data_IF_035844148414
#
_entry.id   IF_035844148414
#
_cell.length_a   1.000
_cell.length_b   1.000
_cell.length_c   1.000
_cell.angle_alpha   90.00
_cell.angle_beta   90.00
_cell.angle_gamma   90.00
#
_symmetry.space_group_name_H-M   'P 1'
#
loop_
_entity.id
_entity.type
_entity.pdbx_description
1 polymer ?
#
# COMPACT_ATOMS: atom_id res chain seq x y z
N UNK A 1 -19.40 -4.00 -0.65
CA UNK A 1 -19.21 -5.27 0.39
C UNK A 1 -19.90 -4.07 1.62
N UNK A 2 -20.88 -4.79 2.01
CA UNK A 2 -21.74 -4.26 3.16
C UNK A 2 -20.93 -4.16 4.23
N UNK A 3 -20.29 -3.00 4.70
CA UNK A 3 -19.50 -3.15 5.94
C UNK A 3 -20.21 -3.51 6.89
N UNK A 4 -19.50 -4.55 7.69
CA UNK A 4 -19.27 -4.62 9.33
C UNK A 4 -19.51 -3.72 9.88
N UNK A 5 -19.81 -3.25 10.71
CA UNK A 5 -19.76 -1.61 11.35
C UNK A 5 -18.83 -2.23 12.68
N UNK A 6 -18.09 -2.17 12.44
CA UNK A 6 -16.74 -2.28 13.79
C UNK A 6 -17.32 -1.07 14.98
N UNK A 7 -18.16 -1.27 15.62
CA UNK A 7 -18.12 -0.47 17.25
C UNK A 7 -16.65 0.44 17.34
N UNK A 8 -15.69 -0.03 17.21
CA UNK A 8 -14.11 0.92 16.95
C UNK A 8 -13.87 1.13 15.98
N UNK A 9 -13.78 2.28 15.43
CA UNK A 9 -12.88 2.41 14.02
C UNK A 9 -11.77 2.05 14.37
N UNK A 10 -10.82 1.02 13.94
CA UNK A 10 -9.00 0.39 13.99
C UNK A 10 -8.98 1.78 13.63
N UNK A 11 -7.49 1.90 14.34
CA UNK A 11 -6.72 2.93 14.20
C UNK A 11 -6.22 3.16 13.22
N UNK A 12 -5.66 2.41 12.34
CA UNK A 12 -5.82 2.39 10.95
C UNK A 12 -6.48 2.40 9.69
N UNK A 13 -7.90 2.90 10.19
CA UNK A 13 -9.37 3.34 9.91
C UNK A 13 -8.51 4.30 8.51
N UNK A 14 -8.22 5.00 8.44
CA UNK A 14 -7.70 6.26 8.04
C UNK A 14 -6.40 7.01 8.74
N UNK A 15 -5.80 6.85 7.35
CA UNK A 15 -4.52 7.66 7.89
C UNK A 15 -3.66 8.36 6.92
N UNK A 16 -2.83 8.93 7.62
CA UNK A 16 -1.79 9.86 6.18
C UNK A 16 -0.72 10.68 6.73
N UNK A 17 0.52 10.30 5.33
CA UNK A 17 2.06 10.85 6.08
C UNK A 17 2.10 11.76 4.63
N UNK A 18 2.82 12.97 4.95
CA UNK A 18 3.81 13.26 3.76
C UNK A 18 4.97 12.82 4.11
N UNK A 19 6.03 12.99 2.44
CA UNK A 19 6.94 12.65 1.88
C UNK A 19 7.50 13.23 1.00
N UNK A 20 8.59 14.41 1.15
CA UNK A 20 8.92 15.11 0.32
C UNK A 20 9.45 14.23 -1.03
N UNK A 21 9.72 15.22 -1.90
CA UNK A 21 10.13 14.45 -3.27
C UNK A 21 11.49 13.94 -3.34
N UNK A 22 12.47 14.86 -2.49
CA UNK A 22 14.05 14.61 -2.78
C UNK A 22 13.89 12.87 -1.75
N UNK A 23 13.45 13.08 -0.59
CA UNK A 23 13.09 11.55 0.39
C UNK A 23 12.64 10.80 -0.32
N UNK A 24 11.46 10.54 -1.17
CA UNK A 24 11.29 9.61 -2.14
C UNK A 24 12.32 9.26 -3.00
N UNK A 25 12.78 10.33 -4.04
CA UNK A 25 13.94 9.49 -4.85
C UNK A 25 15.30 8.98 -4.31
N UNK A 26 15.55 9.58 -2.58
CA UNK A 26 16.71 8.43 -2.01
C UNK A 26 16.32 7.48 -1.73
N UNK A 27 14.60 7.28 -1.51
CA UNK A 27 14.38 5.78 -0.95
C UNK A 27 13.72 4.88 -2.06
N UNK A 28 13.84 5.65 -3.34
CA UNK A 28 13.76 4.52 -4.81
C UNK A 28 15.28 4.56 -5.49
N UNK A 29 15.94 5.00 -5.41
CA UNK A 29 17.57 4.89 -5.78
C UNK A 29 17.99 3.71 -4.91
N UNK A 30 17.61 3.66 -3.08
CA UNK A 30 18.34 2.62 -2.61
C UNK A 30 17.70 1.56 -2.71
N UNK A 31 16.04 1.50 -2.84
CA UNK A 31 15.24 0.07 -2.70
C UNK A 31 14.86 -0.43 -4.50
N UNK A 32 14.91 0.21 -5.11
CA UNK A 32 14.49 -0.52 -6.29
C UNK A 32 15.04 -1.55 -6.68
N UNK A 33 16.91 -1.28 -7.48
CA UNK A 33 17.27 -2.62 -7.15
C UNK A 33 17.54 -3.68 -6.27
N UNK A 34 17.20 -3.16 -5.32
CA UNK A 34 16.81 -4.79 -4.24
C UNK A 34 16.01 -5.51 -4.68
N UNK A 35 14.18 -4.53 -5.19
CA UNK A 35 13.36 -5.10 -5.41
C UNK A 35 13.09 -5.68 -6.59
N UNK A 36 13.64 -4.71 -7.47
CA UNK A 36 13.64 -5.72 -9.22
C UNK A 36 14.91 -7.13 -9.34
N UNK A 37 15.77 -6.96 -8.48
CA UNK A 37 16.74 -8.43 -8.09
C UNK A 37 15.84 -9.33 -7.74
N UNK A 38 14.99 -9.22 -6.70
CA UNK A 38 14.18 -10.05 -6.11
C UNK A 38 12.46 -10.30 -6.86
N UNK A 39 12.35 -9.36 -7.54
CA UNK A 39 10.96 -9.74 -7.94
C UNK A 39 10.89 -8.73 -9.19
N UNK A 40 11.21 -9.78 -10.02
CA UNK A 40 11.56 -8.49 -11.24
C UNK A 40 10.32 -8.17 -12.18
N UNK A 41 9.42 -8.92 -12.15
CA UNK A 41 7.80 -8.69 -13.39
C UNK A 41 7.07 -7.63 -12.51
N UNK A 42 7.59 -7.12 -11.33
CA UNK A 42 7.05 -6.27 -10.23
C UNK A 42 7.14 -4.51 -10.53
N UNK A 43 8.54 -4.84 -11.71
CA UNK A 43 8.98 -3.45 -12.01
C UNK A 43 9.84 -3.50 -13.05
N UNK A 44 9.02 -2.79 -13.55
CA UNK A 44 9.57 -2.70 -15.50
C UNK A 44 9.85 -1.13 -15.45
N UNK A 45 11.02 -1.04 -15.91
CA UNK A 45 12.16 0.60 -16.76
C UNK A 45 11.34 0.24 -18.21
N UNK A 46 11.14 1.99 -18.57
CA UNK A 46 10.58 2.12 -19.87
C UNK A 46 11.60 3.33 -20.07
N UNK A 47 12.28 3.09 -21.51
CA UNK A 47 13.45 4.24 -21.65
C UNK A 47 14.60 3.78 -21.48
N UNK A 48 15.57 3.93 -20.58
CA UNK A 48 17.34 3.47 -20.66
C UNK A 48 17.17 2.27 -19.21
N UNK A 49 18.52 1.94 -18.90
CA UNK A 49 18.51 0.70 -18.12
C UNK A 49 17.94 1.73 -16.54
N UNK A 50 17.38 0.68 -15.66
CA UNK A 50 16.66 1.14 -14.22
C UNK A 50 17.68 1.75 -13.57
N UNK A 51 19.40 1.49 -13.48
CA UNK A 51 20.01 2.19 -12.99
C UNK A 51 20.37 3.77 -13.58
N UNK A 52 20.16 3.82 -14.47
CA UNK A 52 20.29 5.46 -15.16
C UNK A 52 18.79 6.24 -15.02
N UNK A 53 17.83 5.37 -15.26
CA UNK A 53 16.53 5.86 -14.91
C UNK A 53 16.75 6.60 -13.44
N UNK A 54 16.78 6.20 -12.25
CA UNK A 54 16.48 6.10 -10.93
C UNK A 54 17.79 7.17 -10.34
N UNK A 55 19.21 6.86 -11.31
CA UNK A 55 19.54 7.81 -10.86
C UNK A 55 19.54 9.56 -11.35
N UNK A 56 18.57 9.75 -12.45
CA UNK A 56 17.83 10.77 -12.42
C UNK A 56 16.96 11.59 -11.72
N UNK A 57 16.59 12.77 -12.12
CA UNK A 57 15.86 13.70 -11.53
C UNK A 57 14.12 12.81 -11.44
N UNK A 58 13.93 12.52 -10.32
CA UNK A 58 12.15 12.20 -10.29
C UNK A 58 11.60 13.36 -10.59
N UNK A 59 10.93 13.02 -10.96
CA UNK A 59 9.81 14.44 -11.59
C UNK A 59 8.11 14.01 -10.98
N UNK A 60 7.74 12.53 -11.11
CA UNK A 60 6.64 12.53 -10.59
C UNK A 60 6.35 10.95 -10.18
N UNK A 61 5.06 10.78 -9.37
CA UNK A 61 4.80 9.92 -9.00
C UNK A 61 3.02 9.48 -9.18
N UNK A 62 3.22 8.53 -9.78
CA UNK A 62 1.37 8.32 -10.35
C UNK A 62 0.59 7.28 -10.05
N UNK A 63 -0.40 6.96 -9.43
CA UNK A 63 -1.24 5.42 -9.66
C UNK A 63 -1.63 5.35 -10.86
N UNK A 64 -0.93 4.04 -10.90
CA UNK A 64 -1.68 3.81 -13.02
C UNK A 64 -2.94 2.69 -13.13
N UNK A 65 -3.29 2.37 -11.63
CA UNK A 65 -4.64 1.72 -11.90
C UNK A 65 -4.62 1.09 -10.43
N UNK A 66 -5.90 0.45 -9.96
CA UNK A 66 -6.67 0.25 -8.99
C UNK A 66 -7.14 -1.54 -9.24
N UNK A 67 -7.24 -2.20 -8.43
CA UNK A 67 -8.40 -2.97 -8.24
C UNK A 67 -9.56 -3.28 -8.12
N UNK A 68 -10.50 -3.97 -8.08
CA UNK A 68 -12.27 -4.02 -8.00
C UNK A 68 -12.43 -3.42 -6.41
N UNK A 69 -11.57 -3.31 -5.56
CA UNK A 69 -11.78 -3.01 -4.24
C UNK A 69 -11.08 -1.92 -3.69
N UNK A 70 -10.39 -1.22 -5.12
CA UNK A 70 -9.73 0.24 -4.49
C UNK A 70 -8.34 0.05 -4.13
N UNK A 71 -7.96 -0.70 -3.94
CA UNK A 71 -6.83 -0.86 -4.33
C UNK A 71 -5.85 -0.59 -5.18
N UNK A 72 -4.07 0.05 -4.51
CA UNK A 72 -3.65 0.44 -6.29
C UNK A 72 -3.25 -0.84 -6.70
N UNK A 73 -3.04 -1.03 -7.97
CA UNK A 73 -2.21 -2.35 -8.52
C UNK A 73 -1.29 -1.99 -9.18
N UNK A 74 -0.82 -0.61 -9.59
CA UNK A 74 0.37 -0.18 -10.06
C UNK A 74 0.75 1.47 -9.69
N UNK A 75 1.60 1.65 -9.58
CA UNK A 75 2.55 2.93 -9.55
C UNK A 75 3.44 3.38 -10.84
N UNK A 76 3.44 4.32 -11.38
CA UNK A 76 4.47 4.93 -12.25
C UNK A 76 5.13 5.90 -11.79
N UNK A 77 6.75 5.84 -11.46
CA UNK A 77 7.67 6.44 -11.28
C UNK A 77 7.99 7.17 -12.73
N UNK A 78 7.80 8.51 -13.06
CA UNK A 78 8.86 8.96 -13.98
C UNK A 78 10.16 10.45 -13.59
N UNK A 79 10.93 10.02 -14.47
CA UNK A 79 12.55 10.28 -13.88
C UNK A 79 12.25 11.10 -15.12
N UNK A 80 13.62 12.01 -15.47
CA UNK A 80 13.84 12.57 -16.96
C UNK A 80 14.19 11.73 -17.63
N UNK A 81 15.00 10.44 -17.47
CA UNK A 81 15.52 9.83 -18.22
C UNK A 81 14.77 8.75 -18.73
N UNK A 82 13.03 8.59 -18.42
CA UNK A 82 12.51 7.32 -18.52
C UNK A 82 11.29 7.22 -17.09
N UNK A 83 10.89 6.22 -17.03
CA UNK A 83 10.00 5.65 -16.12
C UNK A 83 9.95 4.37 -15.79
N UNK A 84 9.72 4.24 -14.28
CA UNK A 84 9.30 2.56 -13.77
C UNK A 84 8.37 2.40 -13.45
N UNK A 85 7.33 1.19 -14.02
CA UNK A 85 6.23 0.87 -13.58
C UNK A 85 6.45 -0.13 -12.52
N UNK A 86 5.86 0.28 -11.73
CA UNK A 86 5.63 -0.93 -10.28
C UNK A 86 4.74 -1.05 -9.33
N UNK A 87 4.77 -2.39 -10.21
CA UNK A 87 3.64 -3.19 -9.50
C UNK A 87 3.61 -3.99 -7.96
N UNK A 88 2.10 -4.95 -7.34
CA UNK A 88 2.97 -5.83 -6.56
C UNK A 88 2.27 -5.20 -5.16
N UNK A 89 1.17 -4.97 -4.51
CA UNK A 89 0.67 -4.83 -3.35
C UNK A 89 2.16 -4.26 -2.26
N UNK A 90 2.56 -5.30 -1.73
CA UNK A 90 3.88 -5.68 -0.88
C UNK A 90 4.87 -4.53 -1.52
N UNK A 91 5.24 -4.86 -2.68
CA UNK A 91 6.60 -3.79 -3.20
C UNK A 91 6.24 -2.17 -2.93
N UNK A 92 5.25 -2.06 -3.62
CA UNK A 92 4.64 -0.63 -3.46
C UNK A 92 4.67 -0.10 -2.14
N UNK A 93 3.69 -0.89 -0.93
CA UNK A 93 4.34 -0.52 0.40
C UNK A 93 5.54 -0.37 1.00
N UNK A 94 6.09 -1.56 0.64
CA UNK A 94 7.92 -0.93 0.83
C UNK A 94 8.71 -0.15 0.16
N UNK A 95 8.24 0.12 -1.09
CA UNK A 95 8.73 1.49 -2.06
C UNK A 95 8.67 2.69 -0.93
N UNK A 96 7.24 2.72 -0.88
CA UNK A 96 7.25 4.29 -0.45
C UNK A 96 7.11 4.48 1.01
N UNK A 97 7.36 3.28 1.84
CA UNK A 97 7.83 3.28 3.44
C UNK A 97 9.22 3.58 3.93
N UNK A 98 9.19 4.40 4.75
CA UNK A 98 10.31 5.01 5.53
C UNK A 98 10.25 4.14 6.94
N UNK A 99 11.80 3.74 7.56
CA UNK A 99 12.03 3.41 8.74
C UNK A 99 11.41 4.48 9.70
N UNK A 100 10.79 3.91 11.05
CA UNK A 100 10.26 4.80 12.15
C UNK A 100 9.46 6.21 11.62
N UNK A 101 8.66 5.75 9.91
CA UNK A 101 7.32 7.16 9.65
C UNK A 101 6.52 7.06 10.82
N UNK A 102 6.14 7.82 11.13
CA UNK A 102 4.67 8.36 11.87
C UNK A 102 3.75 8.50 10.95
N UNK A 103 2.22 8.30 11.31
CA UNK A 103 1.29 8.16 10.33
C UNK A 103 0.18 9.45 11.37
N UNK A 104 -0.81 10.09 10.69
CA UNK A 104 -2.09 10.64 11.15
C UNK A 104 -3.25 9.68 11.20
N UNK A 105 -3.68 9.45 12.28
CA UNK A 105 -4.87 8.81 12.33
C UNK A 105 -6.16 10.08 11.62
N UNK A 106 -7.56 9.31 11.88
CA UNK A 106 -8.61 10.06 11.42
C UNK A 106 -9.07 10.97 12.68
N UNK A 107 -8.13 10.47 14.19
CA UNK A 107 -8.22 11.12 15.24
C UNK A 107 -7.04 12.52 15.27
N UNK A 108 -6.22 12.56 14.56
CA UNK A 108 -5.09 13.26 14.03
C UNK A 108 -4.06 13.11 14.80
N UNK A 109 -4.30 11.67 15.73
CA UNK A 109 -3.04 11.35 16.49
C UNK A 109 -2.39 11.03 15.69
N UNK A 110 -1.06 11.16 16.43
CA UNK A 110 0.71 10.19 15.93
C UNK A 110 0.57 9.06 15.93
N UNK A 111 0.43 7.88 14.96
CA UNK A 111 0.57 6.21 15.28
C UNK A 111 1.52 6.04 14.27
N UNK A 112 2.51 5.31 14.86
CA UNK A 112 3.65 4.48 14.06
C UNK A 112 3.04 2.75 14.12
N UNK A 113 3.53 2.39 12.91
CA UNK A 113 3.68 0.80 12.74
C UNK A 113 4.60 -0.31 13.92
N UNK A 114 3.73 -0.72 14.82
CA UNK A 114 4.57 -1.68 15.26
C UNK A 114 6.20 -2.49 15.17
N UNK A 115 5.84 -3.25 13.93
CA UNK A 115 6.14 -3.72 13.13
C UNK A 115 6.55 -3.74 11.27
N UNK A 116 7.76 -3.47 10.59
CA UNK A 116 7.92 -3.58 9.16
C UNK A 116 7.67 -1.97 9.01
N UNK A 117 8.86 -2.10 7.31
CA UNK A 117 9.11 -0.64 7.05
C UNK A 117 7.97 -0.61 5.80
N UNK A 118 6.83 -0.68 5.88
CA UNK A 118 5.98 -0.63 5.23
C UNK A 118 4.70 0.31 5.42
N UNK A 119 4.20 1.01 4.22
CA UNK A 119 2.90 1.25 3.83
C UNK A 119 1.58 0.70 5.01
N UNK A 120 0.68 1.11 5.95
CA UNK A 120 -0.55 0.05 6.13
C UNK A 120 -1.06 -0.48 5.25
N UNK A 121 -1.17 -0.24 4.29
CA UNK A 121 -1.86 -0.44 3.55
C UNK A 121 -1.75 -0.04 1.94
N UNK A 122 -1.82 -0.90 0.87
CA UNK A 122 -1.84 -0.76 -0.40
C UNK A 122 -3.47 -0.04 -0.84
N UNK A 123 -4.15 0.57 -0.01
CA UNK A 123 -5.43 1.55 -0.56
C UNK A 123 -4.84 2.60 0.18
N UNK A 124 -4.18 3.19 -0.88
CA UNK A 124 -4.13 4.65 -0.52
C UNK A 124 -4.21 5.54 -1.92
N UNK A 125 -4.47 6.91 -1.81
CA UNK A 125 -4.03 7.89 -2.70
C UNK A 125 -2.27 9.29 -2.50
N UNK A 126 -2.36 9.46 -3.81
CA UNK A 126 -1.29 10.65 -3.67
C UNK A 126 -1.67 11.19 -4.03
N UNK A 127 -1.30 12.81 -3.29
CA UNK A 127 -1.73 14.30 -3.45
C UNK A 127 -0.56 14.86 -3.22
N UNK A 128 -0.71 16.01 -4.77
CA UNK A 128 0.96 16.35 -4.82
C UNK A 128 0.63 17.68 -3.96
N UNK A 129 1.73 17.87 -3.19
CA UNK A 129 2.27 19.31 -2.39
C UNK A 129 2.53 20.28 -3.36
N UNK A 130 2.26 21.38 -3.75
CA UNK A 130 2.70 22.38 -4.63
C UNK A 130 3.24 23.30 -3.67
N UNK A 131 4.61 24.14 -3.85
CA UNK A 131 5.02 25.27 -3.41
C UNK A 131 5.66 26.13 -4.61
N UNK A 132 4.49 27.36 -4.80
CA UNK A 132 3.84 27.98 -6.00
C UNK A 132 3.58 26.70 -7.50
N UNK A 133 4.41 27.66 -7.99
CA UNK A 133 4.17 25.87 -9.51
C UNK A 133 5.51 24.94 -9.25
N UNK A 134 5.92 24.51 -8.38
CA UNK A 134 6.82 23.33 -7.90
C UNK A 134 6.82 22.41 -7.10
N UNK A 135 6.44 21.03 -7.72
CA UNK A 135 6.20 20.31 -6.79
C UNK A 135 7.12 19.76 -5.85
N UNK A 136 6.97 19.80 -4.47
CA UNK A 136 7.80 19.19 -3.29
C UNK A 136 7.33 18.27 -2.83
N UNK A 137 6.92 17.49 -3.06
CA UNK A 137 6.13 16.20 -2.46
C UNK A 137 4.85 15.17 -2.54
N UNK A 138 4.44 14.60 -1.68
CA UNK A 138 3.12 14.13 -1.64
C UNK A 138 2.53 13.89 -0.50
N UNK A 139 1.37 13.94 -0.04
CA UNK A 139 0.91 13.37 1.08
C UNK A 139 -0.08 12.23 0.42
N UNK A 140 0.54 11.39 1.11
CA UNK A 140 0.03 10.11 1.06
C UNK A 140 -1.57 9.80 1.86
N UNK A 141 -2.96 9.05 1.42
CA UNK A 141 -3.60 9.26 2.49
C UNK A 141 -4.47 7.82 2.10
N UNK A 142 -4.16 7.56 3.13
CA UNK A 142 -4.54 5.64 3.00
C UNK A 142 -5.76 5.10 4.09
N UNK A 143 -6.12 4.05 3.90
CA UNK A 143 -7.23 3.32 4.69
C UNK A 143 -6.63 1.68 4.88
N UNK A 144 -7.12 1.24 6.26
CA UNK A 144 -6.89 -0.22 6.77
C UNK A 144 -5.51 -0.40 6.92
N UNK A 145 -5.21 -1.48 7.38
CA UNK A 145 -3.83 -1.78 7.86
C UNK A 145 -3.56 -3.74 7.42
N UNK A 146 -2.66 -3.81 6.32
CA UNK A 146 -2.31 -5.18 5.82
C UNK A 146 -2.75 -4.93 4.54
N UNK A 147 -2.51 -6.51 3.84
CA UNK A 147 -2.73 -6.43 2.50
C UNK A 147 -4.03 -6.58 1.51
N UNK A 148 -5.44 -6.73 2.69
CA UNK A 148 -6.37 -6.63 1.81
C UNK A 148 -6.89 -7.76 1.09
N UNK A 149 -6.03 -8.83 0.72
CA UNK A 149 -6.71 -9.98 0.29
C UNK A 149 -7.00 -11.11 0.58
N UNK A 150 -7.01 -10.92 2.08
CA UNK A 150 -8.29 -12.80 2.62
C UNK A 150 -8.67 -11.84 3.28
N UNK A 151 -8.94 -12.77 4.65
CA UNK A 151 -9.74 -12.35 5.95
C UNK A 151 -8.98 -11.48 7.19
N UNK A 152 -9.85 -10.85 7.19
CA UNK A 152 -9.69 -9.32 8.28
C UNK A 152 -9.54 -10.22 9.60
N UNK A 153 -8.62 -10.47 10.44
CA UNK A 153 -8.80 -11.18 11.73
C UNK A 153 -9.35 -10.43 12.78
N UNK A 154 -9.55 -8.69 12.81
CA UNK A 154 -10.42 -8.30 13.61
C UNK A 154 -11.72 -8.29 13.38
N UNK A 155 -12.52 -8.85 11.64
CA UNK A 155 -13.76 -8.95 11.69
C UNK A 155 -14.27 -9.94 11.71
N UNK A 156 -12.97 -11.32 11.72
CA UNK A 156 -13.47 -12.56 11.85
C UNK A 156 -13.53 -12.76 13.30
N UNK A 157 -13.13 -11.80 13.96
CA UNK A 157 -13.13 -11.65 15.89
C UNK A 157 -14.52 -11.60 16.00
N UNK A 158 -14.84 -10.38 15.70
CA UNK A 158 -16.34 -9.48 15.67
C UNK A 158 -17.28 -10.77 15.32
N UNK A 159 -17.65 -11.52 14.29
CA UNK A 159 -17.77 -12.22 13.81
C UNK A 159 -18.26 -13.22 14.46
N UNK A 160 -17.35 -14.07 15.35
CA UNK A 160 -17.20 -14.92 16.46
C UNK A 160 -17.98 -14.27 17.40
N UNK A 161 -17.70 -13.34 18.15
CA UNK A 161 -18.84 -12.77 19.07
C UNK A 161 -19.65 -12.16 18.82
N UNK A 162 -20.27 -12.09 17.62
CA UNK A 162 -22.14 -12.58 17.27
C UNK A 162 -22.33 -13.72 17.26
N UNK A 163 -21.77 -14.65 17.81
CA UNK A 163 -21.95 -16.20 17.29
C UNK A 163 -21.91 -16.47 15.96
N UNK A 164 -21.15 -16.21 15.00
CA UNK A 164 -21.07 -16.90 13.86
C UNK A 164 -20.47 -18.43 13.71
N UNK A 165 -20.33 -18.98 13.07
CA UNK A 165 -19.65 -20.39 13.19
C UNK A 165 -17.76 -19.88 11.95
N UNK A 166 -17.69 -20.63 12.27
CA UNK A 166 -16.03 -20.52 11.56
C UNK A 166 -16.48 -20.79 10.00
N UNK A 167 -17.40 -21.59 9.49
CA UNK A 167 -18.03 -21.46 8.16
C UNK A 167 -18.25 -20.59 7.73
N UNK A 168 -19.20 -19.81 8.60
CA UNK A 168 -20.09 -18.11 8.34
C UNK A 168 -19.23 -17.39 7.46
N UNK A 169 -17.97 -17.43 8.45
CA UNK A 169 -16.68 -16.60 8.59
C UNK A 169 -15.89 -16.53 7.22
N UNK A 170 -15.56 -18.24 7.26
CA UNK A 170 -14.72 -17.63 5.57
C UNK A 170 -15.67 -17.90 4.67
N UNK A 171 -17.08 -18.24 4.42
CA UNK A 171 -18.07 -17.80 3.47
C UNK A 171 -18.26 -16.38 3.28
N UNK A 172 -18.10 -15.34 4.17
CA UNK A 172 -18.30 -14.31 4.38
C UNK A 172 -17.14 -13.52 3.67
N UNK A 173 -15.58 -13.92 3.68
CA UNK A 173 -14.79 -13.41 3.33
C UNK A 173 -14.24 -13.81 2.10
N UNK A 174 -14.91 -15.47 1.36
CA UNK A 174 -14.26 -16.00 0.45
C UNK A 174 -15.56 -16.46 -0.49
N UNK A 175 -15.85 -16.06 -1.24
CA UNK A 175 -16.59 -16.67 -2.31
C UNK A 175 -16.33 -17.53 -2.99
N UNK A 176 -17.39 -18.74 -3.20
CA UNK A 176 -17.57 -19.80 -3.90
C UNK A 176 -16.83 -21.00 -3.06
N UNK A 177 -16.13 -20.91 -2.09
CA UNK A 177 -15.38 -21.96 -1.63
C UNK A 177 -16.80 -23.13 -1.28
N UNK A 178 -16.13 -23.97 -0.92
CA UNK A 178 -16.64 -25.78 -0.35
C UNK A 178 -15.92 -25.98 0.39
N UNK A 179 -16.14 -26.94 1.72
CA UNK A 179 -15.67 -27.17 2.35
C UNK A 179 -15.24 -29.02 2.47
N UNK A 180 -14.47 -29.39 2.73
CA UNK A 180 -14.58 -31.01 2.39
C UNK A 180 -13.70 -31.32 3.81
N UNK A 181 -13.69 -32.89 3.96
CA UNK A 181 -12.98 -33.45 5.41
C UNK A 181 -12.28 -34.20 4.75
N UNK A 182 -10.63 -33.90 4.81
CA UNK A 182 -9.90 -34.94 5.10
C UNK A 182 -9.85 -36.19 5.92
N UNK A 183 -10.13 -37.14 5.59
CA UNK A 183 -9.83 -38.58 6.12
C UNK A 183 -8.52 -38.50 5.64
N UNK A 184 -7.94 -38.97 6.70
CA UNK A 184 -6.26 -39.58 7.45
C UNK A 184 -6.22 -40.85 7.16
#
# INVERSE_FOLDING_TARGET
VTGVQTCALPIWYRWRCEIPLDVMQELFLKRLPALSASQSECIKAEGESLEKIISSTLTSVQVTGRFAGGMVSGLKLTYEKGSVLVTGELIMRKLLSEPNRTYQNKSEETVSLSEGNYLPSAFFCLIPVMNQDTMTGYVICGGGNGHGIGLSQNCAYQLLEQGKTWQEILLFFYQGIAFDTITW
#
